data_IF_014476533654
#
_entry.id   IF_014476533654
#
_cell.length_a   1.000
_cell.length_b   1.000
_cell.length_c   1.000
_cell.angle_alpha   90.00
_cell.angle_beta   90.00
_cell.angle_gamma   90.00
#
_symmetry.space_group_name_H-M   'P 1'
#
loop_
_entity.id
_entity.type
_entity.pdbx_description
1 polymer ?
#
# COMPACT_ATOMS: atom_id res chain seq x y z
N UNK A 1 10.43 28.28 14.11
CA UNK A 1 9.91 27.41 15.15
C UNK A 1 11.05 25.98 13.93
N UNK A 2 11.87 25.13 14.53
CA UNK A 2 12.27 24.18 13.51
C UNK A 2 11.02 23.73 12.98
N UNK A 3 11.54 23.17 11.78
CA UNK A 3 10.37 22.67 10.66
C UNK A 3 10.02 20.84 10.93
N UNK A 4 8.61 21.07 11.44
CA UNK A 4 8.41 19.98 12.27
C UNK A 4 8.23 18.98 10.59
N UNK A 5 9.23 18.21 10.74
CA UNK A 5 9.37 16.98 9.46
C UNK A 5 8.20 16.25 9.86
N UNK A 6 7.50 16.15 8.79
CA UNK A 6 6.51 15.07 8.49
C UNK A 6 6.86 13.35 8.18
N UNK A 7 5.89 12.64 8.61
CA UNK A 7 6.74 11.12 9.22
C UNK A 7 5.14 10.64 8.25
N UNK A 8 6.21 9.62 7.35
CA UNK A 8 5.44 8.27 6.75
C UNK A 8 5.81 7.07 6.90
N UNK A 9 4.68 6.23 7.46
CA UNK A 9 4.94 4.47 7.88
C UNK A 9 4.39 3.96 6.17
N UNK A 10 5.50 3.43 6.07
CA UNK A 10 5.40 2.27 4.98
C UNK A 10 5.45 0.44 5.15
N UNK A 11 4.45 0.05 4.66
CA UNK A 11 4.26 -1.44 5.18
C UNK A 11 4.90 -2.18 3.38
N UNK A 12 5.42 -3.60 3.82
CA UNK A 12 5.77 -4.09 2.49
C UNK A 12 7.24 -3.64 1.83
N UNK A 13 8.27 -2.79 2.61
CA UNK A 13 9.21 -1.94 2.35
C UNK A 13 10.66 -2.41 2.15
N UNK A 14 10.57 -3.74 1.78
CA UNK A 14 11.85 -4.07 1.71
C UNK A 14 12.61 -4.39 0.05
N UNK A 15 11.46 -4.13 -0.73
CA UNK A 15 11.37 -4.24 -2.62
C UNK A 15 10.71 -3.52 -3.02
N UNK A 16 10.92 -3.72 -4.34
CA UNK A 16 9.81 -2.91 -5.43
C UNK A 16 8.70 -1.72 -5.12
N UNK A 17 7.72 -1.77 -5.71
CA UNK A 17 6.88 -0.65 -4.75
C UNK A 17 6.94 0.00 -3.42
N UNK A 18 7.09 -0.62 -2.54
CA UNK A 18 7.20 -0.05 -1.02
C UNK A 18 8.99 0.61 -0.90
N UNK A 19 10.08 -0.12 -1.09
CA UNK A 19 11.12 0.48 -1.02
C UNK A 19 11.19 1.62 -1.81
N UNK A 20 10.65 2.23 -3.18
CA UNK A 20 10.90 3.22 -3.76
C UNK A 20 9.95 3.93 -3.46
N UNK A 21 8.73 3.69 -2.33
CA UNK A 21 7.72 5.13 -2.09
C UNK A 21 8.82 5.36 -0.77
N UNK A 22 9.29 4.50 -0.01
CA UNK A 22 9.95 4.83 1.41
C UNK A 22 11.38 6.17 0.32
N UNK A 23 12.09 5.89 -0.28
CA UNK A 23 12.96 6.55 -1.11
C UNK A 23 12.46 7.82 -1.33
N UNK A 24 11.12 7.83 -2.12
CA UNK A 24 10.34 9.14 -2.12
C UNK A 24 10.21 9.91 -1.24
N UNK A 25 9.65 9.47 -0.24
CA UNK A 25 9.10 10.16 0.81
C UNK A 25 10.41 10.68 1.64
N UNK A 26 11.54 9.78 1.84
CA UNK A 26 12.86 10.26 2.29
C UNK A 26 14.05 11.77 1.44
N UNK A 27 13.23 11.33 -0.04
CA UNK A 27 13.72 12.45 -0.68
C UNK A 27 13.01 13.89 -0.64
N UNK A 28 11.25 13.96 0.02
CA UNK A 28 11.06 15.08 0.46
C UNK A 28 10.69 15.61 1.74
N UNK A 29 12.24 14.52 2.27
CA UNK A 29 12.81 15.16 4.06
C UNK A 29 11.21 14.56 5.05
N UNK A 30 10.94 13.82 4.62
CA UNK A 30 10.17 13.27 5.61
C UNK A 30 10.77 11.60 6.48
N UNK A 31 10.56 12.23 7.92
CA UNK A 31 10.65 10.90 8.38
C UNK A 31 10.11 9.63 7.88
N UNK A 32 10.73 8.23 8.00
CA UNK A 32 10.20 7.29 7.45
C UNK A 32 10.50 6.17 8.72
N UNK A 33 9.41 5.21 9.20
CA UNK A 33 8.99 3.87 9.56
C UNK A 33 8.86 2.87 8.43
N UNK A 34 9.16 2.18 7.65
CA UNK A 34 9.32 1.17 7.09
C UNK A 34 9.28 -0.15 7.77
N UNK A 35 8.27 -1.44 7.24
CA UNK A 35 8.15 -2.58 7.74
C UNK A 35 8.09 -3.64 6.40
N UNK A 36 8.73 -4.60 6.80
CA UNK A 36 9.03 -6.12 6.05
C UNK A 36 9.31 -7.15 6.90
N UNK A 37 9.25 -8.49 6.57
CA UNK A 37 9.68 -9.36 7.45
C UNK A 37 11.23 -9.28 7.25
N UNK A 38 11.82 -9.36 6.22
CA UNK A 38 13.23 -9.44 5.88
C UNK A 38 13.77 -7.99 5.87
N UNK A 39 13.04 -6.71 6.09
CA UNK A 39 14.09 -5.44 6.06
C UNK A 39 14.99 -5.64 7.09
N UNK A 40 16.26 -4.82 6.33
CA UNK A 40 17.75 -4.47 7.01
C UNK A 40 17.60 -3.21 7.63
N UNK A 41 18.61 -3.07 8.84
CA UNK A 41 18.16 -1.50 9.41
C UNK A 41 19.52 -0.79 8.25
N UNK A 42 18.39 0.63 8.36
CA UNK A 42 19.02 1.55 7.88
C UNK A 42 20.48 2.36 9.05
N UNK A 43 21.17 2.86 7.88
CA UNK A 43 22.48 3.81 8.28
C UNK A 43 21.65 5.36 8.38
N UNK A 44 20.39 5.40 7.48
CA UNK A 44 20.02 6.70 7.32
C UNK A 44 19.02 6.87 8.72
N UNK A 45 19.58 8.05 9.26
CA UNK A 45 18.82 8.66 11.09
C UNK A 45 17.63 8.74 10.78
N UNK A 46 16.76 9.14 9.21
CA UNK A 46 15.53 9.54 9.35
C UNK A 46 14.56 7.77 8.71
N UNK A 47 15.70 6.95 8.73
CA UNK A 47 14.73 5.65 8.45
C UNK A 47 14.70 4.80 9.23
N UNK A 48 13.53 4.79 10.02
CA UNK A 48 13.90 3.43 10.95
C UNK A 48 12.80 2.11 10.06
N UNK A 49 13.87 1.39 10.09
CA UNK A 49 14.09 -0.09 9.82
C UNK A 49 12.97 -1.08 11.15
N UNK A 50 11.91 -1.35 11.06
CA UNK A 50 10.99 -2.50 11.74
C UNK A 50 10.80 -3.69 11.18
N UNK A 51 11.72 -5.06 11.62
CA UNK A 51 11.35 -6.38 11.00
C UNK A 51 9.84 -7.16 11.68
N UNK A 52 9.14 -7.60 10.79
CA UNK A 52 8.10 -7.99 11.45
C UNK A 52 6.94 -8.74 10.58
N UNK A 53 6.04 -9.55 10.27
CA UNK A 53 4.86 -10.14 9.39
C UNK A 53 3.91 -8.63 10.14
N UNK A 54 3.01 -8.18 9.29
CA UNK A 54 2.64 -7.12 9.19
C UNK A 54 0.49 -7.44 9.36
N UNK A 55 0.49 -8.90 9.21
CA UNK A 55 -0.68 -9.85 9.75
C UNK A 55 -0.60 -9.75 11.10
N UNK A 56 0.29 -9.58 12.30
CA UNK A 56 0.73 -9.62 13.27
C UNK A 56 0.41 -8.17 13.85
N UNK A 57 -0.86 -7.77 14.92
CA UNK A 57 -1.23 -6.61 15.46
C UNK A 57 -0.02 -6.09 16.02
N UNK A 58 1.10 -7.04 16.90
CA UNK A 58 1.93 -6.33 17.29
C UNK A 58 3.19 -6.19 16.53
N UNK A 59 3.13 -6.03 15.72
CA UNK A 59 4.02 -5.34 14.29
C UNK A 59 3.54 -3.80 13.94
N UNK A 60 2.41 -3.40 14.17
CA UNK A 60 1.65 -2.43 13.74
C UNK A 60 1.67 -1.81 14.99
N UNK A 61 1.77 -1.82 16.44
CA UNK A 61 1.96 -1.81 17.42
C UNK A 61 3.19 -0.92 17.57
N UNK A 62 4.19 -1.85 17.25
CA UNK A 62 5.91 -1.99 17.19
C UNK A 62 5.88 -0.24 16.21
N UNK A 63 5.32 -0.72 15.01
CA UNK A 63 5.73 0.81 14.00
C UNK A 63 5.17 2.07 14.46
N UNK A 64 3.84 2.10 15.10
CA UNK A 64 3.58 3.80 16.08
C UNK A 64 4.31 4.12 16.85
N UNK A 65 4.94 2.71 17.77
CA UNK A 65 6.19 3.16 18.90
C UNK A 65 6.76 3.81 18.17
N UNK A 66 7.81 3.21 17.55
CA UNK A 66 8.76 3.74 16.45
C UNK A 66 8.61 4.80 16.28
N UNK A 67 7.27 5.85 15.44
CA UNK A 67 7.34 6.68 14.99
C UNK A 67 7.34 7.64 16.25
N UNK A 68 6.49 7.55 16.97
CA UNK A 68 6.03 8.31 17.80
C UNK A 68 7.41 8.64 18.94
N UNK A 69 7.72 7.45 19.35
CA UNK A 69 9.63 7.58 20.32
C UNK A 69 10.73 9.01 19.73
N UNK A 70 10.88 8.16 18.17
CA UNK A 70 11.48 9.16 17.23
C UNK A 70 11.32 10.65 16.49
N UNK A 71 10.13 10.63 16.15
CA UNK A 71 9.52 11.60 15.53
C UNK A 71 8.66 12.42 15.74
N UNK A 72 7.53 11.35 17.36
CA UNK A 72 6.46 12.35 17.50
C UNK A 72 5.12 12.57 17.11
N UNK A 73 5.17 12.28 15.86
CA UNK A 73 3.94 12.09 14.84
C UNK A 73 3.96 11.07 13.57
N UNK A 74 2.81 10.96 12.99
CA UNK A 74 2.60 10.26 12.13
C UNK A 74 1.46 11.18 11.18
N UNK A 75 2.10 11.32 9.46
CA UNK A 75 1.00 12.00 8.41
C UNK A 75 0.69 11.25 7.76
N UNK A 76 1.25 9.74 6.99
CA UNK A 76 0.72 9.44 6.19
C UNK A 76 1.08 7.99 6.64
N UNK A 77 0.31 6.75 6.51
CA UNK A 77 0.66 5.65 6.34
C UNK A 77 0.12 4.84 5.03
N UNK A 78 1.55 4.51 4.29
CA UNK A 78 0.95 3.68 2.63
C UNK A 78 0.61 1.82 3.21
N UNK A 79 -0.38 1.70 3.21
CA UNK A 79 -0.19 0.17 3.10
C UNK A 79 -0.13 -0.53 1.82
N UNK A 80 1.43 -0.66 1.49
CA UNK A 80 1.63 -1.45 0.46
C UNK A 80 2.01 -2.93 0.42
N UNK A 81 1.88 -3.49 2.02
CA UNK A 81 2.40 -4.98 1.69
C UNK A 81 1.44 -5.49 1.43
N UNK A 82 1.42 -6.84 0.33
CA UNK A 82 0.78 -7.87 -0.57
C UNK A 82 1.50 -8.50 -0.95
N UNK A 83 0.78 -9.54 -1.13
CA UNK A 83 0.83 -10.95 -2.01
C UNK A 83 -0.21 -11.01 -2.91
N UNK A 84 0.31 -11.82 -4.29
CA UNK A 84 -0.15 -12.14 -5.45
C UNK A 84 -0.37 -13.87 -5.71
N UNK A 85 -1.49 -14.29 -5.12
CA UNK A 85 -1.32 -15.70 -6.12
C UNK A 85 -2.97 -16.05 -6.96
N UNK A 86 -2.37 -16.68 -7.94
CA UNK A 86 -3.49 -16.34 -9.18
C UNK A 86 -3.12 -17.87 -9.12
N UNK A 87 -4.78 -18.55 -9.23
CA UNK A 87 -4.90 -20.35 -8.96
C UNK A 87 -5.93 -19.84 -9.34
N UNK A 88 -7.17 -20.91 -10.03
CA UNK A 88 -8.27 -21.59 -10.45
C UNK A 88 -8.79 -21.93 -9.12
N UNK A 89 -10.09 -21.29 -8.87
CA UNK A 89 -11.12 -21.50 -8.14
C UNK A 89 -10.87 -22.85 -6.96
N UNK A 90 -10.90 -23.81 -7.55
CA UNK A 90 -10.86 -25.14 -7.03
C UNK A 90 -9.60 -25.59 -6.26
N UNK A 91 -8.54 -25.18 -6.79
CA UNK A 91 -6.93 -25.33 -6.54
C UNK A 91 -6.38 -24.51 -5.48
N UNK A 92 -7.28 -23.88 -4.93
CA UNK A 92 -6.65 -23.04 -3.80
C UNK A 92 -6.58 -23.46 -2.33
N UNK A 93 -5.66 -23.84 -1.81
CA UNK A 93 -5.49 -24.42 -0.52
C UNK A 93 -5.92 -23.45 0.52
N UNK A 94 -6.16 -23.74 1.67
CA UNK A 94 -6.47 -23.65 2.85
C UNK A 94 -5.24 -22.41 3.71
N UNK A 95 -4.17 -23.17 3.67
CA UNK A 95 -3.49 -22.12 3.45
C UNK A 95 -2.96 -20.60 2.51
N UNK A 96 -3.44 -21.03 1.50
CA UNK A 96 -3.12 -19.87 0.25
C UNK A 96 -4.29 -18.88 0.53
N UNK A 97 -5.14 -19.32 1.16
CA UNK A 97 -6.47 -18.41 1.42
C UNK A 97 -6.15 -17.52 3.13
N UNK A 98 -5.48 -18.39 4.09
CA UNK A 98 -5.35 -17.76 5.40
C UNK A 98 -4.33 -16.89 4.97
N UNK A 99 -3.01 -17.23 3.83
CA UNK A 99 -1.98 -16.65 4.08
C UNK A 99 -2.26 -15.05 3.68
N UNK A 100 -3.11 -15.04 2.61
CA UNK A 100 -3.56 -13.60 1.67
C UNK A 100 -4.37 -13.26 2.28
N UNK A 101 -5.61 -13.43 3.41
CA UNK A 101 -6.38 -12.79 4.48
C UNK A 101 -5.36 -12.00 5.23
N UNK A 102 -4.36 -13.16 6.12
CA UNK A 102 -3.42 -12.59 6.75
C UNK A 102 -2.48 -11.43 6.28
N UNK A 103 -2.08 -11.53 5.15
CA UNK A 103 -0.86 -10.29 5.06
C UNK A 103 -1.76 -9.40 4.00
N UNK A 104 -2.95 -9.56 3.35
CA UNK A 104 -3.13 -8.36 2.17
C UNK A 104 -4.73 -7.90 3.11
N UNK A 105 -5.57 -8.04 3.75
CA UNK A 105 -6.52 -7.93 4.80
C UNK A 105 -6.02 -7.33 6.64
N UNK A 106 -5.29 -8.54 7.29
CA UNK A 106 -5.14 -8.60 8.74
C UNK A 106 -4.24 -7.41 8.61
N UNK A 107 -3.10 -7.15 7.55
CA UNK A 107 -2.15 -6.20 7.99
C UNK A 107 -2.44 -4.90 7.56
N UNK A 108 -3.52 -4.58 6.68
CA UNK A 108 -4.27 -3.26 6.16
C UNK A 108 -4.92 -2.93 7.21
N UNK A 109 -5.73 -3.67 8.07
CA UNK A 109 -6.47 -3.55 9.07
C UNK A 109 -6.01 -3.22 10.70
N UNK A 110 -4.76 -3.70 10.76
CA UNK A 110 -4.06 -3.54 12.32
C UNK A 110 -3.59 -2.12 12.07
N UNK A 111 -2.55 -2.28 10.38
CA UNK A 111 -1.68 -0.99 10.26
C UNK A 111 -2.36 0.46 10.67
N UNK A 112 -3.74 0.62 9.75
CA UNK A 112 -4.45 1.35 9.95
C UNK A 112 -5.09 2.00 11.29
N UNK A 113 -5.82 0.61 11.71
CA UNK A 113 -6.35 0.68 13.54
C UNK A 113 -5.63 1.22 14.19
N UNK A 114 -4.17 0.55 14.31
CA UNK A 114 -3.23 1.59 15.22
C UNK A 114 -2.81 3.11 14.81
N UNK A 115 -2.53 3.63 13.61
CA UNK A 115 -2.09 4.82 13.22
C UNK A 115 -3.35 5.87 13.01
N UNK A 116 -4.81 5.89 12.78
CA UNK A 116 -5.66 6.43 12.92
C UNK A 116 -5.78 7.04 14.15
N UNK A 117 -5.64 6.93 15.37
CA UNK A 117 -6.22 7.21 17.06
C UNK A 117 -4.44 8.45 16.79
N UNK A 118 -3.68 8.11 16.56
CA UNK A 118 -2.66 9.18 16.33
C UNK A 118 -3.10 10.42 15.57
N UNK A 119 -3.33 10.27 14.23
CA UNK A 119 -3.53 11.41 13.09
C UNK A 119 -4.86 12.03 13.80
N UNK A 120 -6.26 11.06 14.56
CA UNK A 120 -6.87 11.78 15.11
C UNK A 120 -7.15 13.27 16.31
N UNK A 121 -5.82 12.36 16.74
CA UNK A 121 -5.00 13.28 18.26
C UNK A 121 -4.55 14.72 17.16
N UNK A 122 -3.57 14.41 16.53
CA UNK A 122 -3.15 15.36 15.70
C UNK A 122 -3.91 16.11 14.89
N UNK A 123 -5.29 15.72 14.72
CA UNK A 123 -6.26 16.60 13.27
C UNK A 123 -5.71 16.59 12.11
N UNK A 124 -5.32 15.85 11.59
CA UNK A 124 -4.68 15.82 10.55
C UNK A 124 -3.91 14.16 10.05
N UNK A 125 -3.94 13.54 8.90
CA UNK A 125 -3.60 12.63 8.41
C UNK A 125 -4.03 12.14 7.37
N UNK A 126 -2.97 11.21 6.28
CA UNK A 126 -3.34 10.80 5.16
C UNK A 126 -3.23 8.77 5.15
N UNK A 127 -4.14 8.17 4.64
CA UNK A 127 -3.74 6.67 4.41
C UNK A 127 -4.09 6.64 2.98
N UNK A 128 -2.73 5.81 2.44
CA UNK A 128 -2.75 5.69 1.07
C UNK A 128 -2.86 4.21 1.23
N UNK A 129 -4.00 3.30 0.43
CA UNK A 129 -3.78 2.15 0.47
C UNK A 129 -3.36 1.42 -1.18
N UNK A 130 -2.25 0.74 -1.39
CA UNK A 130 -2.04 -0.16 -2.54
C UNK A 130 -2.85 -1.33 -2.79
N UNK A 131 -3.45 -1.01 -4.03
CA UNK A 131 -5.00 -2.38 -3.96
C UNK A 131 -4.16 -2.72 -5.55
N UNK A 132 -5.26 -3.23 -6.01
CA UNK A 132 -5.12 -2.96 -7.59
C UNK A 132 -5.69 -3.35 -8.73
N UNK A 133 -5.84 -2.92 -9.72
CA UNK A 133 -6.89 -2.61 -10.81
C UNK A 133 -7.65 -4.26 -10.68
N UNK A 134 -7.08 -5.30 -10.87
CA UNK A 134 -7.50 -6.91 -10.83
C UNK A 134 -9.12 -6.78 -9.91
N UNK A 135 -9.15 -6.03 -8.95
CA UNK A 135 -10.02 -5.62 -8.12
C UNK A 135 -11.57 -5.21 -9.01
N UNK A 136 -11.54 -5.21 -9.71
CA UNK A 136 -12.49 -4.17 -10.58
C UNK A 136 -12.64 -4.72 -12.02
N UNK A 137 -11.31 -5.43 -12.67
CA UNK A 137 -11.43 -6.11 -13.96
C UNK A 137 -10.83 -7.89 -13.56
N UNK A 138 -12.17 -8.53 -13.92
CA UNK A 138 -11.84 -10.09 -13.80
C UNK A 138 -11.49 -10.88 -15.27
N UNK A 139 -10.84 -11.50 -15.27
CA UNK A 139 -9.93 -12.31 -16.89
C UNK A 139 -10.21 -13.59 -16.44
N UNK A 140 -10.15 -13.97 -17.66
CA UNK A 140 -10.45 -15.90 -17.33
C UNK A 140 -8.81 -16.49 -17.57
N UNK A 141 -8.31 -15.58 -18.37
CA UNK A 141 -6.50 -15.81 -18.11
C UNK A 141 -5.80 -15.31 -17.13
N UNK A 142 -6.53 -15.31 -16.38
CA UNK A 142 -5.90 -14.80 -15.15
C UNK A 142 -6.88 -14.89 -13.72
N UNK A 143 -6.95 -15.94 -13.45
CA UNK A 143 -8.06 -16.28 -12.62
C UNK A 143 -7.13 -15.54 -10.98
N UNK A 144 -8.05 -14.92 -10.10
CA UNK A 144 -7.50 -14.30 -9.24
C UNK A 144 -8.31 -13.90 -7.75
N UNK A 145 -8.80 -14.80 -7.27
CA UNK A 145 -10.19 -14.68 -6.84
C UNK A 145 -9.69 -14.16 -5.67
N UNK A 146 -8.78 -14.63 -4.71
CA UNK A 146 -8.66 -14.42 -3.34
C UNK A 146 -8.37 -12.65 -3.86
N UNK A 147 -7.35 -12.45 -5.04
CA UNK A 147 -7.08 -11.36 -5.13
C UNK A 147 -8.22 -10.55 -4.91
N UNK A 148 -8.82 -10.35 -6.03
CA UNK A 148 -10.03 -9.58 -6.01
C UNK A 148 -11.02 -9.37 -4.70
N UNK A 149 -11.19 -10.46 -4.20
CA UNK A 149 -11.73 -10.33 -2.54
C UNK A 149 -11.21 -9.84 -1.69
N UNK A 150 -9.99 -9.54 -1.66
CA UNK A 150 -8.79 -8.81 -0.43
C UNK A 150 -8.67 -7.32 -1.28
N UNK A 151 -8.67 -7.25 -2.19
CA UNK A 151 -8.38 -5.77 -2.38
C UNK A 151 -9.40 -4.75 -3.12
N UNK A 152 -10.34 -5.51 -3.37
CA UNK A 152 -12.07 -5.46 -4.09
C UNK A 152 -12.14 -4.84 -2.02
N UNK A 153 -12.18 -5.54 -1.35
CA UNK A 153 -12.65 -4.91 -0.02
C UNK A 153 -11.86 -4.18 0.74
N UNK A 154 -10.47 -3.86 0.38
CA UNK A 154 -9.56 -3.00 0.53
C UNK A 154 -10.23 -1.15 -0.25
N UNK A 155 -10.39 -1.69 -1.71
CA UNK A 155 -11.15 -0.71 -2.08
C UNK A 155 -12.76 0.16 -1.35
N UNK A 156 -13.61 -0.94 -0.84
CA UNK A 156 -14.64 -0.42 -0.23
C UNK A 156 -14.41 0.00 1.12
N UNK A 157 -13.06 -0.38 2.04
CA UNK A 157 -12.84 0.35 3.32
C UNK A 157 -12.38 1.42 3.10
N UNK A 158 -11.50 1.65 1.89
CA UNK A 158 -11.01 3.16 1.53
C UNK A 158 -11.92 3.70 1.55
N UNK A 159 -13.32 3.66 0.80
CA UNK A 159 -14.25 4.54 0.64
C UNK A 159 -15.14 5.02 2.18
N UNK A 160 -15.23 4.01 2.95
CA UNK A 160 -15.76 3.77 4.45
C UNK A 160 -15.11 4.93 4.79
N UNK A 161 -13.55 4.36 4.93
CA UNK A 161 -12.67 5.28 6.10
C UNK A 161 -12.59 6.79 5.44
N UNK A 162 -13.26 6.70 4.45
CA UNK A 162 -12.89 8.14 3.99
C UNK A 162 -14.03 9.31 4.48
N UNK A 163 -15.13 8.33 4.94
CA UNK A 163 -16.10 9.06 4.55
C UNK A 163 -16.35 9.73 6.26
N UNK A 164 -15.84 8.39 7.17
CA UNK A 164 -15.80 8.17 8.47
C UNK A 164 -15.02 9.15 9.38
N UNK A 165 -13.60 9.30 8.50
CA UNK A 165 -12.88 10.14 9.31
C UNK A 165 -12.39 11.78 8.14
N UNK A 166 -13.11 11.85 7.04
CA UNK A 166 -13.50 13.80 6.45
C UNK A 166 -13.51 14.42 7.20
N UNK A 167 -14.78 14.48 8.36
CA UNK A 167 -14.92 15.93 8.90
C UNK A 167 -13.48 15.58 10.51
N UNK A 168 -12.49 14.97 10.43
CA UNK A 168 -11.50 14.56 11.32
C UNK A 168 -10.25 15.00 10.79
N UNK A 169 -10.23 15.44 9.32
CA UNK A 169 -9.14 16.34 8.60
C UNK A 169 -8.28 14.77 8.45
N UNK A 170 -8.97 13.73 8.65
CA UNK A 170 -7.82 12.62 7.74
C UNK A 170 -8.56 12.23 6.89
N UNK A 171 -7.70 12.22 5.54
CA UNK A 171 -7.90 10.94 4.38
C UNK A 171 -7.71 9.32 4.03
N UNK A 172 -8.47 9.12 3.08
CA UNK A 172 -8.29 7.96 3.01
C UNK A 172 -8.41 7.93 1.73
N UNK A 173 -7.19 7.25 0.60
CA UNK A 173 -7.32 6.80 -0.20
C UNK A 173 -6.54 5.80 -1.07
N UNK A 174 -6.60 5.30 -2.41
CA UNK A 174 -6.23 4.19 -3.01
C UNK A 174 -5.06 4.40 -3.87
N UNK A 175 -4.34 3.58 -4.41
CA UNK A 175 -3.20 3.60 -5.53
C UNK A 175 -4.12 2.18 -6.09
N UNK A 176 -4.54 2.10 -7.31
CA UNK A 176 -5.11 0.66 -8.16
C UNK A 176 -3.83 0.10 -9.39
N UNK A 177 -2.52 -0.45 -9.10
CA UNK A 177 -2.38 -0.52 -10.01
C UNK A 177 -2.48 -1.46 -10.92
N UNK A 178 -1.99 -1.34 -12.21
CA UNK A 178 -2.24 -2.97 -12.97
C UNK A 178 -0.89 -3.56 -12.97
N UNK A 179 -0.72 -4.27 -14.05
CA UNK A 179 0.79 -5.29 -13.74
C UNK A 179 2.21 -4.12 -14.06
N UNK A 180 2.55 -4.24 -12.29
CA UNK A 180 4.03 -3.14 -12.69
C UNK A 180 5.26 -4.27 -12.45
N UNK A 181 6.46 -3.97 -13.10
CA UNK A 181 7.98 -4.62 -13.15
C UNK A 181 8.34 -4.47 -11.53
N UNK A 182 8.02 -5.27 -11.23
CA UNK A 182 8.80 -5.68 -9.79
C UNK A 182 9.64 -6.85 -9.80
N UNK A 183 10.21 -7.16 -8.36
CA UNK A 183 10.49 -8.50 -8.05
C UNK A 183 9.40 -9.56 -8.26
N UNK A 184 8.42 -9.30 -7.84
CA UNK A 184 7.00 -10.35 -7.40
C UNK A 184 6.47 -10.82 -8.66
N UNK A 185 7.20 -10.89 -9.29
CA UNK A 185 6.95 -11.20 -10.97
C UNK A 185 8.14 -12.07 -12.01
N UNK A 186 7.52 -13.39 -11.84
CA UNK A 186 8.35 -14.18 -13.23
C UNK A 186 9.45 -13.08 -13.96
N UNK A 187 10.85 -13.03 -14.23
CA UNK A 187 11.43 -12.19 -15.35
C UNK A 187 10.83 -13.29 -16.90
N UNK A 188 10.45 -14.31 -17.08
CA UNK A 188 10.27 -15.21 -17.94
C UNK A 188 9.00 -14.81 -18.70
N UNK A 189 8.12 -14.46 -17.87
CA UNK A 189 6.85 -14.44 -18.25
C UNK A 189 5.87 -12.82 -18.13
N UNK A 190 6.92 -12.20 -17.25
CA UNK A 190 6.85 -10.33 -17.17
C UNK A 190 6.39 -9.85 -18.20
N UNK A 191 7.22 -9.93 -19.50
CA UNK A 191 6.70 -9.03 -20.99
C UNK A 191 5.45 -9.23 -21.13
N UNK A 192 5.10 -10.74 -21.06
CA UNK A 192 3.76 -11.30 -21.55
C UNK A 192 2.46 -10.74 -21.12
N UNK A 193 2.91 -10.21 -20.05
CA UNK A 193 1.83 -9.64 -18.86
C UNK A 193 1.50 -7.87 -19.70
N UNK A 194 1.87 -7.55 -20.22
CA UNK A 194 1.89 -6.58 -20.87
C UNK A 194 0.79 -6.54 -21.70
N UNK A 195 0.44 -7.52 -22.40
CA UNK A 195 -0.51 -7.90 -23.43
C UNK A 195 -2.10 -7.40 -22.30
N UNK A 196 -1.77 -7.38 -21.28
CA UNK A 196 -2.82 -7.22 -20.25
C UNK A 196 -3.62 -5.94 -20.45
N UNK A 197 -2.59 -4.91 -20.55
CA UNK A 197 -3.09 -3.42 -20.77
C UNK A 197 -3.15 -2.76 -21.69
N UNK A 198 -4.52 -2.23 -22.15
CA UNK A 198 -4.59 -0.99 -23.78
C UNK A 198 -3.39 -0.64 -23.98
N UNK A 199 -2.29 0.12 -22.75
CA UNK A 199 -1.19 0.51 -23.47
C UNK A 199 -0.26 -0.31 -23.98
N UNK A 200 0.00 -1.79 -23.78
CA UNK A 200 0.83 -3.15 -24.74
C UNK A 200 1.73 -2.67 -23.36
N UNK A 201 2.32 -2.42 -22.50
CA UNK A 201 3.09 -1.92 -21.85
C UNK A 201 2.98 -2.13 -20.17
N UNK A 202 4.17 -2.55 -19.66
CA UNK A 202 3.79 -2.80 -18.21
C UNK A 202 4.30 -1.44 -17.70
N UNK A 203 3.40 -1.08 -16.54
CA UNK A 203 4.07 -0.06 -15.21
C UNK A 203 5.33 -0.31 -15.14
N UNK A 204 5.89 0.64 -14.45
CA UNK A 204 7.05 0.97 -13.87
C UNK A 204 6.64 1.21 -12.46
N UNK A 205 7.84 1.43 -10.99
CA UNK A 205 7.57 1.20 -9.97
C UNK A 205 7.33 3.11 -9.67
N UNK A 206 8.16 4.00 -10.84
CA UNK A 206 8.14 5.21 -10.53
C UNK A 206 6.96 5.88 -11.04
N UNK A 207 5.59 4.86 -11.96
CA UNK A 207 4.23 5.42 -11.68
C UNK A 207 3.62 5.46 -10.68
N UNK A 208 3.65 4.51 -9.60
CA UNK A 208 3.23 4.26 -8.48
C UNK A 208 3.71 4.85 -7.55
N UNK A 209 4.49 5.32 -7.29
CA UNK A 209 5.47 6.54 -6.35
C UNK A 209 4.73 7.84 -6.87
N UNK A 210 4.64 8.07 -8.28
CA UNK A 210 4.32 9.21 -8.70
C UNK A 210 2.36 9.58 -8.23
N UNK A 211 2.05 8.90 -8.12
CA UNK A 211 0.56 8.29 -8.16
C UNK A 211 0.10 8.42 -6.55
N UNK A 212 1.23 7.66 -5.52
CA UNK A 212 0.97 7.96 -4.36
C UNK A 212 1.50 9.48 -3.75
N UNK A 213 2.42 10.10 -4.48
CA UNK A 213 2.88 11.54 -4.14
C UNK A 213 1.64 12.60 -4.70
N UNK A 214 0.97 12.46 -5.88
CA UNK A 214 0.35 13.13 -5.87
C UNK A 214 -1.31 12.90 -5.07
N UNK A 215 -1.61 11.65 -4.55
CA UNK A 215 -2.29 11.76 -3.11
C UNK A 215 -2.15 12.22 -2.10
N UNK A 216 -0.52 12.18 -1.93
CA UNK A 216 -0.25 12.60 -0.70
C UNK A 216 -0.38 14.77 -0.33
N UNK A 217 -0.07 14.77 -1.83
CA UNK A 217 -0.15 16.51 -2.20
C UNK A 217 -1.65 16.81 -2.64
N UNK A 218 -2.53 16.29 -2.76
CA UNK A 218 -4.03 16.32 -3.18
C UNK A 218 -4.83 16.98 -1.91
N UNK A 219 -4.81 17.60 -1.26
CA UNK A 219 -5.54 17.80 -0.03
C UNK A 219 -7.22 17.64 0.05
N UNK A 220 -7.43 18.22 -1.27
CA UNK A 220 -9.28 17.57 -1.62
C UNK A 220 -9.57 16.67 -1.93
N UNK A 221 -8.85 15.42 -2.23
CA UNK A 221 -9.35 14.58 -2.48
C UNK A 221 -8.95 13.55 -1.25
N UNK A 222 -10.23 12.71 -1.14
CA UNK A 222 -10.44 11.11 -0.14
C UNK A 222 -11.56 10.27 -0.63
N UNK A 223 -11.43 9.06 -0.45
CA UNK A 223 -11.91 8.07 -0.88
C UNK A 223 -11.58 7.96 -2.49
N UNK A 224 -10.74 8.01 -2.39
CA UNK A 224 -10.41 8.31 -4.30
C UNK A 224 -9.67 7.03 -4.68
N UNK A 225 -9.60 5.98 -5.92
CA UNK A 225 -9.07 4.76 -5.91
C UNK A 225 -8.33 5.38 -7.68
N UNK A 226 -7.48 5.35 -7.09
CA UNK A 226 -6.84 6.10 -8.44
C UNK A 226 -5.98 5.13 -9.57
N UNK A 227 -6.79 4.67 -9.99
CA UNK A 227 -6.37 3.70 -10.95
C UNK A 227 -4.68 4.09 -12.30
N UNK A 228 -3.95 3.10 -11.58
CA UNK A 228 -2.46 3.16 -12.60
C UNK A 228 -2.06 2.02 -13.03
N UNK A 229 -3.08 1.90 -14.12
CA UNK A 229 -3.04 0.57 -14.92
C UNK A 229 -3.23 0.53 -16.51
N UNK A 230 -2.71 1.64 -17.04
CA UNK A 230 -2.16 1.45 -18.87
C UNK A 230 -4.01 1.18 -18.96
N UNK A 231 -4.95 1.56 -18.78
CA UNK A 231 -5.90 1.45 -19.29
C UNK A 231 -6.63 0.31 -19.08
N UNK A 232 -6.34 -0.39 -18.48
CA UNK A 232 -7.06 -1.98 -17.90
C UNK A 232 -8.38 -1.54 -17.56
N UNK A 233 -8.67 -1.03 -16.59
CA UNK A 233 -10.30 -0.92 -16.46
C UNK A 233 -11.03 -0.25 -17.13
N UNK A 234 -10.41 0.69 -17.95
CA UNK A 234 -11.58 1.48 -18.92
C UNK A 234 -12.12 0.74 -20.02
N UNK A 235 -11.41 -0.65 -20.41
CA UNK A 235 -12.01 -1.45 -21.32
C UNK A 235 -11.24 -1.72 -22.13
N UNK A 236 -11.64 -2.97 -23.22
CA UNK A 236 -10.77 -3.53 -24.68
C UNK A 236 -12.31 -3.31 -25.95
#
# INVERSE_FOLDING_TARGET
>A
MPDIKKVAIVTGASQGMGEAIVHAFRARGYGVVATSRSIQPSRDPDLIAVAGDIGDPETSKRLVAAAMERFGRIDTLVNNAGIFIGKAFTDYTEDDYRLKLRTNLDGFFFATQAVIPVMLTQGSGHVVQITASTAEFASSLSPAFIAMLTKGGMNSATKSLAIEYAQRGIRVNAVAPGVIRTPMHDPQIVEQLAAFHPMNKLGEVEDIVRAVLYLEDAAFSTGEILHVDGGLIAGR
#
